data_IF_815108846327
#
_entry.id   IF_815108846327
#
_cell.length_a   1.000
_cell.length_b   1.000
_cell.length_c   1.000
_cell.angle_alpha   90.00
_cell.angle_beta   90.00
_cell.angle_gamma   90.00
#
_symmetry.space_group_name_H-M   'P 1'
#
loop_
_entity.id
_entity.type
_entity.pdbx_description
1 polymer ?
#
# COMPACT_ATOMS: atom_id res chain seq x y z
N UNK A 1 -1.24 6.10 38.72
CA UNK A 1 -1.34 5.37 40.14
C UNK A 1 0.70 5.37 40.27
N UNK A 2 0.61 5.70 40.71
CA UNK A 2 2.55 5.46 41.88
C UNK A 2 3.62 5.56 40.78
N UNK A 3 4.71 6.24 41.15
CA UNK A 3 5.11 6.52 42.24
C UNK A 3 6.34 7.90 41.76
N UNK A 4 6.39 8.73 42.68
CA UNK A 4 7.32 9.98 42.94
C UNK A 4 8.76 9.46 43.78
N UNK A 5 9.71 10.23 43.09
CA UNK A 5 11.10 9.85 43.74
C UNK A 5 12.35 11.16 43.99
N UNK A 6 12.31 12.33 44.39
CA UNK A 6 13.35 13.53 44.87
C UNK A 6 13.98 13.15 45.44
N UNK A 7 15.04 12.96 45.71
CA UNK A 7 16.22 13.21 47.12
C UNK A 7 16.61 14.45 47.84
N UNK A 8 16.76 15.07 47.99
CA UNK A 8 17.59 16.41 48.91
C UNK A 8 17.93 16.47 50.08
N UNK A 9 19.53 15.98 50.47
CA UNK A 9 19.50 16.58 51.72
C UNK A 9 20.19 17.44 51.98
N UNK A 10 19.91 18.51 53.30
CA UNK A 10 19.93 19.66 53.79
C UNK A 10 20.13 19.39 55.31
N UNK A 11 21.81 19.92 55.76
CA UNK A 11 22.44 19.46 56.79
C UNK A 11 23.15 21.03 57.41
N UNK A 12 22.28 21.06 58.56
CA UNK A 12 23.00 22.57 58.95
C UNK A 12 24.33 22.79 60.18
N UNK A 13 25.29 23.58 60.43
CA UNK A 13 26.29 23.22 61.32
C UNK A 13 26.48 24.54 61.68
N UNK A 14 26.47 25.60 62.21
CA UNK A 14 26.93 26.92 63.41
C UNK A 14 27.57 26.13 64.72
N UNK A 15 28.44 26.58 65.08
CA UNK A 15 28.67 27.17 66.28
C UNK A 15 29.70 28.29 66.41
N UNK A 16 29.35 29.54 66.71
CA UNK A 16 28.97 30.01 68.34
C UNK A 16 30.48 30.67 69.23
N UNK A 17 30.84 32.31 69.31
CA UNK A 17 30.98 33.10 70.25
C UNK A 17 32.22 32.73 70.97
N UNK A 18 32.70 33.93 71.74
CA UNK A 18 32.41 35.52 71.47
C UNK A 18 33.92 36.29 72.07
N UNK A 19 33.51 37.44 71.68
CA UNK A 19 34.66 38.44 71.99
C UNK A 19 35.10 38.83 73.86
N UNK A 20 35.82 39.46 74.14
CA UNK A 20 35.66 40.96 74.51
C UNK A 20 36.87 41.70 74.93
N UNK A 21 35.94 43.16 75.20
CA UNK A 21 37.07 44.02 76.05
C UNK A 21 38.78 44.98 75.89
N UNK A 22 37.89 46.08 76.21
CA UNK A 22 39.65 47.26 76.22
C UNK A 22 39.06 48.04 77.95
N UNK A 23 39.88 48.87 77.94
CA UNK A 23 39.54 49.55 79.02
C UNK A 23 41.68 49.28 79.43
N UNK A 24 41.99 50.69 80.24
CA UNK A 24 41.64 51.81 80.47
C UNK A 24 42.42 52.68 80.83
N UNK A 25 41.88 54.66 80.56
CA UNK A 25 43.12 55.60 80.32
C UNK A 25 43.59 55.62 82.39
N UNK A 26 44.69 56.13 82.38
CA UNK A 26 45.17 57.22 83.70
C UNK A 26 46.31 58.34 82.97
N UNK A 27 46.16 59.58 83.18
CA UNK A 27 47.11 60.52 82.44
C UNK A 27 47.80 60.93 83.91
N UNK A 28 48.94 61.01 83.60
CA UNK A 28 49.54 61.90 84.86
C UNK A 28 50.33 63.12 84.13
N UNK A 29 49.79 64.46 84.29
CA UNK A 29 50.72 65.56 83.90
C UNK A 29 51.54 66.25 84.37
N UNK A 30 52.13 67.51 84.32
CA UNK A 30 53.64 67.80 84.71
C UNK A 30 54.77 67.68 84.25
N UNK A 31 55.70 68.08 84.08
CA UNK A 31 55.45 69.84 83.31
C UNK A 31 56.42 70.68 82.30
N UNK A 32 56.34 71.53 81.93
CA UNK A 32 57.32 72.12 81.36
C UNK A 32 58.09 72.78 81.24
N UNK A 33 59.03 72.89 81.09
CA UNK A 33 59.98 74.01 81.26
C UNK A 33 60.78 74.42 79.72
N UNK A 34 60.69 75.50 79.18
CA UNK A 34 61.06 76.03 77.95
C UNK A 34 62.35 76.56 77.69
N UNK A 35 63.08 77.21 77.05
CA UNK A 35 63.27 76.65 75.85
C UNK A 35 65.12 76.67 75.20
N UNK A 36 65.55 75.40 74.94
CA UNK A 36 67.06 75.54 73.95
C UNK A 36 67.02 74.25 72.68
N UNK A 37 67.54 74.28 71.92
CA UNK A 37 67.78 73.02 70.66
C UNK A 37 66.11 73.35 69.79
N UNK A 38 65.63 74.01 68.88
CA UNK A 38 64.94 74.18 68.16
C UNK A 38 64.59 74.51 66.92
N UNK A 39 66.28 74.38 66.33
CA UNK A 39 66.17 74.90 64.94
C UNK A 39 66.66 73.55 64.20
N UNK A 40 67.22 72.37 64.39
CA UNK A 40 67.85 71.13 63.89
C UNK A 40 66.63 69.80 63.61
N UNK A 41 65.86 69.95 64.65
CA UNK A 41 64.71 68.82 65.05
C UNK A 41 64.05 69.28 64.04
N UNK A 42 63.03 70.50 63.96
CA UNK A 42 62.08 70.93 62.79
C UNK A 42 62.22 70.36 61.76
N UNK A 43 63.19 70.73 61.36
CA UNK A 43 63.63 70.57 59.63
C UNK A 43 63.43 69.00 59.46
N UNK A 44 64.17 68.10 60.27
CA UNK A 44 64.50 66.48 60.59
C UNK A 44 63.02 66.11 60.66
N UNK A 45 61.89 66.82 61.28
CA UNK A 45 60.91 66.29 61.66
C UNK A 45 60.02 66.32 59.97
N UNK A 46 59.74 67.71 59.59
CA UNK A 46 59.33 68.16 59.03
C UNK A 46 59.25 67.15 56.94
N UNK A 47 61.19 66.96 57.14
CA UNK A 47 61.39 65.96 56.26
C UNK A 47 60.86 64.73 56.34
N UNK A 48 61.23 64.04 57.68
CA UNK A 48 60.30 62.89 58.10
C UNK A 48 58.96 62.73 57.52
N UNK A 49 58.11 64.11 58.32
CA UNK A 49 56.60 64.24 57.31
C UNK A 49 56.65 64.39 56.27
N UNK A 50 57.29 64.91 54.93
CA UNK A 50 56.98 65.02 53.95
C UNK A 50 57.26 63.43 53.22
N UNK A 51 58.20 62.85 53.64
CA UNK A 51 58.55 61.30 53.14
C UNK A 51 57.23 60.41 53.77
N UNK A 52 56.62 60.66 54.90
CA UNK A 52 55.38 59.92 55.69
C UNK A 52 54.61 60.55 54.31
N UNK A 53 54.15 61.40 54.05
CA UNK A 53 52.94 61.95 53.30
C UNK A 53 53.30 61.58 52.01
N UNK A 54 54.49 61.76 51.15
CA UNK A 54 55.04 60.41 50.09
C UNK A 54 54.62 59.53 49.59
N UNK A 55 54.83 58.90 50.96
CA UNK A 55 54.75 57.10 51.07
C UNK A 55 53.15 57.06 51.23
N UNK A 56 52.64 57.58 51.99
CA UNK A 56 51.25 57.55 51.84
C UNK A 56 50.38 57.74 50.77
N UNK A 57 50.78 58.74 49.96
CA UNK A 57 50.37 59.16 48.59
C UNK A 57 50.97 58.12 47.72
N UNK A 58 51.97 57.32 47.91
CA UNK A 58 52.08 56.01 46.88
C UNK A 58 51.69 54.92 47.24
N UNK A 59 51.28 54.52 48.35
CA UNK A 59 50.06 53.58 48.93
C UNK A 59 48.90 53.84 48.47
N UNK A 60 48.26 55.28 48.22
CA UNK A 60 47.53 55.51 48.00
C UNK A 60 47.02 55.69 46.57
N UNK A 61 47.89 55.60 45.52
CA UNK A 61 48.04 55.74 44.40
C UNK A 61 48.02 53.98 43.54
N UNK A 62 48.78 53.33 44.66
CA UNK A 62 49.12 51.77 44.45
C UNK A 62 47.99 51.26 44.78
N UNK A 63 46.98 51.46 45.52
CA UNK A 63 45.40 51.00 46.23
C UNK A 63 44.20 51.47 45.18
N UNK A 64 44.85 52.60 44.67
CA UNK A 64 43.73 53.13 43.43
C UNK A 64 44.19 52.46 41.82
N UNK A 65 45.51 51.87 42.38
CA UNK A 65 45.75 51.17 40.72
C UNK A 65 45.20 49.68 41.21
N UNK A 66 45.28 49.04 41.92
CA UNK A 66 45.29 47.92 42.37
C UNK A 66 43.65 47.39 42.19
N UNK A 67 42.70 49.00 42.84
CA UNK A 67 41.60 48.77 42.48
C UNK A 67 40.76 48.87 41.26
N UNK A 68 41.85 49.27 40.32
CA UNK A 68 41.10 49.90 38.63
C UNK A 68 41.97 48.39 37.93
N UNK A 69 42.74 47.65 38.62
CA UNK A 69 43.35 46.49 38.05
C UNK A 69 42.00 45.45 38.53
N UNK A 70 41.82 45.00 39.65
CA UNK A 70 40.71 44.43 39.87
C UNK A 70 39.35 44.78 39.65
N UNK A 71 38.86 46.21 39.07
CA UNK A 71 37.89 46.26 37.93
C UNK A 71 37.77 45.91 36.56
N UNK A 72 38.87 46.37 36.14
CA UNK A 72 39.23 45.82 34.59
C UNK A 72 38.98 43.36 34.53
N UNK A 73 39.98 43.55 35.71
CA UNK A 73 39.99 41.97 35.75
C UNK A 73 38.46 41.45 36.09
N UNK A 74 37.42 41.89 36.79
CA UNK A 74 36.34 41.68 36.78
C UNK A 74 35.18 41.65 35.68
N UNK A 75 35.48 42.82 34.97
CA UNK A 75 35.43 43.52 33.60
C UNK A 75 35.33 42.19 32.47
N UNK A 76 37.38 41.51 32.25
CA UNK A 76 37.36 40.62 31.93
C UNK A 76 36.84 39.21 31.79
N UNK A 77 36.71 39.16 33.43
CA UNK A 77 35.94 37.64 33.41
C UNK A 77 34.17 38.01 33.49
N UNK A 78 33.89 38.90 33.11
CA UNK A 78 32.24 39.11 32.96
C UNK A 78 32.17 38.75 31.01
N UNK A 79 32.79 39.42 30.53
CA UNK A 79 33.14 39.54 29.03
C UNK A 79 33.67 37.97 29.17
N UNK A 80 34.56 37.48 28.91
CA UNK A 80 34.99 36.15 29.33
C UNK A 80 33.63 35.28 29.49
N UNK A 81 33.16 35.11 30.04
CA UNK A 81 32.26 34.58 30.75
C UNK A 81 30.76 34.41 29.37
N UNK A 82 30.63 35.96 28.94
CA UNK A 82 29.80 36.29 27.72
C UNK A 82 29.81 35.55 26.59
N UNK A 83 31.43 35.54 26.27
CA UNK A 83 31.64 35.03 25.10
C UNK A 83 31.77 33.28 25.05
N UNK A 84 31.92 32.84 26.16
CA UNK A 84 31.93 31.64 26.25
C UNK A 84 30.37 31.41 26.31
N UNK A 85 29.42 32.06 27.05
CA UNK A 85 28.00 31.35 26.94
C UNK A 85 27.24 31.90 25.17
N UNK A 86 27.79 32.26 24.61
CA UNK A 86 27.45 32.71 23.07
C UNK A 86 28.76 31.78 22.46
N UNK A 87 29.23 31.12 22.63
CA UNK A 87 30.02 30.10 21.97
C UNK A 87 29.08 28.98 21.82
N UNK A 88 29.15 28.65 23.42
CA UNK A 88 28.25 27.30 23.67
C UNK A 88 27.05 27.17 22.75
N UNK A 89 26.04 28.05 23.17
CA UNK A 89 24.71 28.36 21.91
C UNK A 89 25.52 28.56 20.83
N UNK A 90 26.39 28.79 19.96
CA UNK A 90 26.15 28.82 18.57
C UNK A 90 26.63 27.44 18.08
N UNK A 91 27.55 26.12 18.95
CA UNK A 91 27.72 24.85 18.90
C UNK A 91 26.51 24.30 19.13
N UNK A 92 25.78 24.50 20.03
CA UNK A 92 23.99 24.28 19.62
C UNK A 92 23.39 24.02 18.46
N UNK A 93 23.34 25.80 18.32
CA UNK A 93 22.81 25.63 17.19
C UNK A 93 23.18 25.02 15.70
N UNK A 94 25.19 24.57 15.77
CA UNK A 94 25.27 23.92 14.96
C UNK A 94 25.11 22.74 14.83
N UNK A 95 24.76 22.09 15.92
CA UNK A 95 24.64 20.61 16.29
C UNK A 95 22.74 20.14 15.70
N UNK A 96 21.68 21.36 15.81
CA UNK A 96 20.82 21.80 15.20
C UNK A 96 20.80 21.62 13.66
N UNK A 97 21.43 22.36 13.16
CA UNK A 97 21.97 22.55 11.79
C UNK A 97 22.43 21.00 10.68
N UNK A 98 23.34 20.39 11.48
CA UNK A 98 24.17 19.06 11.38
C UNK A 98 22.94 18.30 11.29
N UNK A 99 21.99 18.23 12.18
CA UNK A 99 21.27 17.24 12.46
C UNK A 99 20.10 17.51 11.07
N UNK A 100 19.77 18.43 10.98
CA UNK A 100 18.47 19.31 10.56
C UNK A 100 18.78 18.61 8.50
N UNK A 101 20.04 18.95 8.31
CA UNK A 101 20.95 18.91 6.92
C UNK A 101 21.38 16.83 6.74
N UNK A 102 21.45 16.68 8.19
CA UNK A 102 21.33 14.78 7.49
C UNK A 102 19.80 14.30 7.55
N UNK A 103 18.98 14.78 8.05
CA UNK A 103 17.43 14.52 8.07
C UNK A 103 17.18 14.72 6.23
N UNK A 104 17.10 15.84 6.27
CA UNK A 104 17.22 16.69 4.55
C UNK A 104 17.71 15.46 3.66
N UNK A 105 19.09 15.25 3.49
CA UNK A 105 19.76 14.21 3.02
C UNK A 105 18.85 12.92 2.34
N UNK A 106 18.48 12.66 3.74
CA UNK A 106 18.38 10.97 3.96
C UNK A 106 16.45 10.88 3.05
N UNK A 107 15.62 12.41 2.93
CA UNK A 107 14.58 12.85 2.55
C UNK A 107 14.88 12.86 1.10
N UNK A 108 16.22 13.71 0.59
CA UNK A 108 16.40 13.73 -1.03
C UNK A 108 16.64 12.12 -1.47
N UNK A 109 17.23 11.18 -0.55
CA UNK A 109 17.81 10.16 -0.75
C UNK A 109 16.15 8.92 -1.32
N UNK A 110 15.28 9.36 -0.20
CA UNK A 110 14.31 8.72 0.04
C UNK A 110 13.43 8.83 -1.46
N UNK A 111 13.33 10.45 -1.98
CA UNK A 111 12.50 10.60 -2.99
C UNK A 111 13.23 10.30 -4.48
N UNK A 112 14.28 10.12 -4.52
CA UNK A 112 15.05 9.56 -5.54
C UNK A 112 14.84 8.55 -6.09
N UNK A 113 14.35 7.78 -4.85
CA UNK A 113 14.52 6.27 -4.91
C UNK A 113 12.62 5.96 -5.38
N UNK A 114 12.00 6.68 -4.88
CA UNK A 114 10.31 7.32 -5.18
C UNK A 114 10.15 7.40 -6.98
N UNK A 115 11.04 8.65 -7.36
CA UNK A 115 11.38 9.02 -8.48
C UNK A 115 11.85 7.49 -9.24
N UNK A 116 13.10 7.11 -9.36
CA UNK A 116 13.29 5.85 -9.97
C UNK A 116 12.32 5.11 -10.13
N UNK A 117 11.16 4.27 -9.20
CA UNK A 117 10.57 3.71 -9.39
C UNK A 117 9.07 3.79 -9.82
N UNK A 118 8.90 5.13 -9.91
CA UNK A 118 7.42 6.19 -11.29
C UNK A 118 7.89 5.74 -12.45
N UNK A 119 9.23 6.22 -12.95
CA UNK A 119 10.28 5.75 -14.06
C UNK A 119 10.12 4.52 -14.41
N UNK A 120 10.76 3.65 -14.20
CA UNK A 120 10.40 1.73 -13.82
C UNK A 120 9.01 1.49 -14.24
N UNK A 121 7.93 1.90 -13.44
CA UNK A 121 6.72 2.06 -14.06
C UNK A 121 6.53 2.53 -14.94
N UNK A 122 6.43 3.77 -15.51
CA UNK A 122 6.04 4.48 -16.55
C UNK A 122 6.89 3.55 -17.71
N UNK A 123 8.06 2.82 -17.56
CA UNK A 123 8.57 2.29 -18.68
C UNK A 123 8.06 1.00 -18.89
N UNK A 124 7.77 0.08 -17.91
CA UNK A 124 6.75 -0.78 -17.93
C UNK A 124 5.01 -0.56 -18.58
N UNK A 125 4.35 0.58 -18.12
CA UNK A 125 3.65 0.91 -19.18
C UNK A 125 3.21 1.04 -20.84
N UNK A 126 4.61 1.71 -20.93
CA UNK A 126 5.19 1.76 -22.34
C UNK A 126 5.00 0.83 -23.15
N UNK A 127 6.00 -0.15 -22.28
CA UNK A 127 6.25 -1.89 -22.99
C UNK A 127 4.69 -2.74 -23.22
N UNK A 128 3.88 -2.38 -21.85
CA UNK A 128 2.34 -2.99 -22.10
C UNK A 128 1.62 -1.74 -23.53
N UNK A 129 1.61 -1.25 -23.48
CA UNK A 129 0.54 -0.15 -24.15
C UNK A 129 1.41 -0.55 -26.07
N UNK A 130 2.58 -0.79 -26.73
CA UNK A 130 2.80 -1.13 -27.56
C UNK A 130 2.39 -2.77 -27.59
N UNK A 131 2.99 -3.64 -26.91
CA UNK A 131 1.96 -4.87 -26.88
C UNK A 131 0.11 -5.09 -27.05
N UNK A 132 0.00 -3.93 -26.88
CA UNK A 132 -1.77 -3.77 -27.16
C UNK A 132 -2.03 -3.37 -28.52
N UNK A 133 -0.90 -2.42 -28.85
CA UNK A 133 -1.20 -1.78 -30.64
C UNK A 133 -0.59 -3.22 -31.05
N UNK A 134 0.31 -4.07 -31.36
CA UNK A 134 0.07 -5.37 -31.36
C UNK A 134 -0.74 -6.15 -31.94
N UNK A 135 -1.62 -6.41 -30.83
CA UNK A 135 -2.84 -7.38 -30.79
C UNK A 135 -3.43 -6.32 -31.43
N UNK A 136 -3.92 -5.04 -31.40
CA UNK A 136 -4.63 -4.27 -32.39
C UNK A 136 -4.47 -4.73 -33.67
N UNK A 137 -3.56 -4.74 -34.60
CA UNK A 137 -2.97 -4.85 -35.47
C UNK A 137 -3.39 -6.45 -36.09
N UNK A 138 -3.27 -7.34 -34.99
CA UNK A 138 -3.58 -8.53 -35.04
C UNK A 138 -5.42 -8.99 -35.16
N UNK A 139 -6.12 -8.49 -34.64
CA UNK A 139 -7.63 -8.08 -34.62
C UNK A 139 -8.06 -7.36 -35.51
N UNK A 140 -7.57 -6.33 -36.58
CA UNK A 140 -7.94 -5.77 -37.73
C UNK A 140 -7.29 -6.35 -38.67
N UNK A 141 -6.81 -7.81 -38.56
CA UNK A 141 -6.35 -8.87 -39.60
C UNK A 141 -7.48 -9.72 -39.77
N UNK A 142 -7.21 -10.59 -38.66
CA UNK A 142 -8.77 -11.24 -38.35
C UNK A 142 -10.19 -10.48 -39.04
N UNK A 143 -10.51 -9.48 -38.68
CA UNK A 143 -11.76 -8.55 -39.49
C UNK A 143 -10.97 -8.45 -40.75
N UNK A 144 -10.31 -8.34 -41.34
CA UNK A 144 -10.26 -8.55 -43.09
C UNK A 144 -10.11 -9.81 -43.17
N UNK A 145 -10.16 -10.96 -42.85
CA UNK A 145 -10.10 -12.17 -43.07
C UNK A 145 -11.55 -12.63 -43.15
N UNK A 146 -12.27 -12.61 -41.90
CA UNK A 146 -13.29 -12.82 -41.81
C UNK A 146 -15.08 -11.89 -42.76
N UNK A 147 -14.13 -10.54 -43.53
CA UNK A 147 -14.94 -10.05 -44.35
C UNK A 147 -14.47 -10.82 -45.38
N UNK A 148 -13.27 -11.78 -46.14
CA UNK A 148 -13.06 -11.92 -47.64
C UNK A 148 -13.98 -13.89 -47.03
N UNK A 149 -14.06 -14.26 -45.95
CA UNK A 149 -14.47 -15.36 -45.70
C UNK A 149 -16.40 -15.29 -45.60
N UNK A 150 -17.06 -13.94 -45.46
CA UNK A 150 -18.29 -13.67 -45.35
C UNK A 150 -18.75 -13.17 -46.86
N UNK A 151 -17.83 -12.81 -48.02
CA UNK A 151 -17.92 -12.51 -48.84
C UNK A 151 -18.09 -13.83 -50.05
N UNK A 152 -17.29 -14.69 -49.76
CA UNK A 152 -16.65 -16.20 -50.59
C UNK A 152 -18.22 -16.93 -49.65
N UNK A 153 -18.64 -16.84 -48.58
CA UNK A 153 -19.63 -17.19 -48.43
C UNK A 153 -20.98 -17.05 -49.19
N UNK A 154 -21.61 -15.32 -49.38
CA UNK A 154 -22.75 -14.95 -50.18
C UNK A 154 -22.40 -15.76 -51.36
N UNK A 155 -21.20 -15.69 -51.92
CA UNK A 155 -20.73 -16.12 -53.55
C UNK A 155 -20.86 -17.65 -53.55
N UNK A 156 -21.12 -18.11 -52.51
CA UNK A 156 -21.31 -20.20 -52.40
C UNK A 156 -22.87 -20.56 -52.57
N UNK A 157 -23.17 -19.37 -51.78
CA UNK A 157 -24.56 -19.44 -51.58
C UNK A 157 -25.64 -18.96 -52.69
N UNK A 158 -25.10 -17.83 -53.45
CA UNK A 158 -25.70 -17.56 -54.96
C UNK A 158 -25.90 -18.90 -55.58
N UNK A 159 -24.44 -19.30 -55.60
CA UNK A 159 -24.34 -20.63 -56.41
C UNK A 159 -25.11 -21.76 -56.24
N UNK A 160 -25.26 -21.99 -54.79
CA UNK A 160 -26.56 -22.68 -54.28
C UNK A 160 -28.11 -22.39 -54.59
N UNK A 161 -27.98 -21.59 -54.80
CA UNK A 161 -29.43 -20.92 -54.79
C UNK A 161 -29.89 -21.15 -56.31
N UNK A 162 -28.60 -20.63 -57.27
CA UNK A 162 -28.82 -21.17 -58.91
C UNK A 162 -28.65 -22.75 -59.78
N UNK A 163 -28.52 -23.66 -58.61
CA UNK A 163 -28.31 -24.98 -58.47
C UNK A 163 -29.94 -25.35 -58.13
N UNK A 164 -30.14 -24.65 -57.44
CA UNK A 164 -31.72 -25.31 -56.70
C UNK A 164 -32.55 -24.97 -58.04
N UNK A 165 -32.68 -23.96 -58.22
CA UNK A 165 -33.47 -23.20 -59.25
C UNK A 165 -33.61 -24.37 -60.70
N UNK A 166 -32.05 -24.88 -61.12
CA UNK A 166 -31.72 -25.76 -61.81
C UNK A 166 -32.63 -26.70 -61.63
N UNK A 167 -32.45 -27.47 -60.29
CA UNK A 167 -33.03 -28.88 -59.66
C UNK A 167 -34.86 -28.83 -60.02
N UNK A 168 -35.06 -27.52 -59.86
CA UNK A 168 -36.90 -27.01 -59.70
C UNK A 168 -36.88 -27.15 -61.13
N UNK A 169 -36.24 -26.69 -62.37
CA UNK A 169 -36.55 -26.76 -63.98
C UNK A 169 -36.50 -28.03 -64.23
N UNK A 170 -35.58 -28.91 -63.73
CA UNK A 170 -35.04 -30.51 -64.50
C UNK A 170 -36.57 -31.13 -63.87
N UNK A 171 -36.58 -31.08 -62.42
CA UNK A 171 -37.84 -31.47 -61.87
C UNK A 171 -39.11 -31.90 -62.10
N UNK A 172 -39.62 -30.19 -63.21
CA UNK A 172 -40.22 -29.57 -63.84
C UNK A 172 -40.42 -30.00 -65.31
N UNK A 173 -39.31 -30.25 -66.14
CA UNK A 173 -39.15 -31.20 -67.17
C UNK A 173 -39.20 -33.06 -66.70
N UNK A 174 -39.11 -32.98 -65.83
CA UNK A 174 -39.77 -34.43 -65.59
C UNK A 174 -41.07 -34.98 -65.23
N UNK A 175 -41.81 -34.13 -64.35
CA UNK A 175 -42.58 -33.86 -64.05
C UNK A 175 -43.64 -33.90 -65.94
N UNK A 176 -43.33 -33.16 -66.93
CA UNK A 176 -43.98 -32.95 -68.07
C UNK A 176 -43.58 -34.16 -69.09
N UNK A 177 -42.17 -34.74 -68.96
CA UNK A 177 -42.16 -35.90 -69.42
C UNK A 177 -42.85 -37.37 -69.46
N UNK A 178 -43.01 -37.19 -67.69
CA UNK A 178 -44.23 -38.31 -67.24
C UNK A 178 -45.69 -38.16 -68.03
N UNK A 179 -46.19 -36.98 -68.82
CA UNK A 179 -47.22 -36.35 -69.08
C UNK A 179 -47.74 -37.38 -70.80
N UNK A 180 -47.12 -38.32 -70.96
CA UNK A 180 -47.59 -39.33 -72.28
C UNK A 180 -47.95 -40.49 -71.80
N UNK A 181 -49.15 -41.26 -72.00
CA UNK A 181 -49.28 -42.29 -71.84
C UNK A 181 -48.85 -43.25 -72.66
N UNK A 182 -47.90 -43.73 -72.39
CA UNK A 182 -47.33 -45.49 -73.02
C UNK A 182 -47.51 -46.54 -72.05
N UNK A 183 -48.54 -47.27 -72.46
CA UNK A 183 -48.81 -48.41 -71.71
C UNK A 183 -47.46 -49.41 -71.47
N UNK A 184 -47.59 -50.16 -70.06
CA UNK A 184 -46.55 -50.80 -69.44
C UNK A 184 -46.66 -50.07 -68.07
N UNK A 185 -46.96 -50.68 -67.10
CA UNK A 185 -46.83 -50.80 -65.79
C UNK A 185 -45.77 -51.33 -65.13
N UNK A 186 -44.51 -50.70 -65.28
CA UNK A 186 -43.08 -51.09 -64.36
C UNK A 186 -43.10 -50.95 -63.13
N UNK A 187 -42.71 -51.96 -62.37
CA UNK A 187 -42.91 -51.95 -60.90
C UNK A 187 -41.80 -51.84 -60.29
N UNK A 188 -40.45 -51.15 -60.84
CA UNK A 188 -39.59 -51.17 -60.33
C UNK A 188 -38.81 -49.78 -60.05
N UNK A 189 -39.85 -48.53 -59.86
CA UNK A 189 -39.10 -47.53 -59.78
C UNK A 189 -39.23 -46.56 -58.37
N UNK A 190 -39.41 -47.59 -57.21
CA UNK A 190 -39.75 -46.76 -55.84
C UNK A 190 -38.28 -46.70 -54.99
N UNK A 191 -37.67 -47.82 -55.17
CA UNK A 191 -36.44 -48.08 -54.04
C UNK A 191 -35.35 -47.08 -54.35
N UNK A 192 -35.16 -46.20 -55.52
CA UNK A 192 -34.19 -45.93 -55.50
C UNK A 192 -34.43 -44.24 -54.93
N UNK A 193 -35.55 -43.47 -54.83
CA UNK A 193 -35.60 -42.36 -54.58
C UNK A 193 -35.75 -42.32 -52.89
N UNK A 194 -36.46 -43.54 -52.38
CA UNK A 194 -36.39 -44.06 -50.73
C UNK A 194 -34.88 -44.10 -50.19
N UNK A 195 -34.09 -44.66 -50.39
CA UNK A 195 -32.67 -44.98 -50.39
C UNK A 195 -31.94 -43.53 -50.60
N UNK A 196 -32.24 -42.46 -51.08
CA UNK A 196 -31.98 -41.45 -51.28
C UNK A 196 -32.29 -40.25 -50.41
N UNK A 197 -33.40 -40.46 -50.19
CA UNK A 197 -33.86 -39.65 -49.19
C UNK A 197 -33.62 -39.91 -47.71
N UNK A 198 -33.16 -41.62 -47.22
CA UNK A 198 -32.72 -41.94 -46.37
C UNK A 198 -30.97 -42.17 -46.17
N UNK A 199 -30.56 -41.58 -47.16
CA UNK A 199 -29.07 -40.55 -46.91
C UNK A 199 -29.17 -39.28 -46.48
N UNK A 200 -29.78 -38.68 -46.80
CA UNK A 200 -29.81 -37.25 -46.57
C UNK A 200 -30.88 -37.06 -45.36
N UNK A 201 -31.76 -38.27 -44.46
CA UNK A 201 -31.84 -37.52 -43.58
C UNK A 201 -31.09 -38.03 -42.31
N UNK A 202 -30.25 -39.11 -42.23
CA UNK A 202 -29.35 -39.00 -41.87
C UNK A 202 -28.25 -38.55 -41.70
N UNK A 203 -27.96 -37.94 -42.80
CA UNK A 203 -27.05 -36.27 -43.17
C UNK A 203 -27.85 -35.80 -41.83
N UNK A 204 -29.08 -35.10 -41.80
CA UNK A 204 -29.80 -34.18 -41.49
C UNK A 204 -29.18 -34.38 -40.08
N UNK A 205 -29.52 -35.12 -39.45
CA UNK A 205 -29.35 -36.06 -38.01
C UNK A 205 -28.14 -35.84 -37.80
N UNK A 206 -26.78 -36.16 -38.31
CA UNK A 206 -25.37 -36.07 -38.32
C UNK A 206 -25.31 -34.16 -37.66
N UNK A 207 -25.84 -33.46 -38.68
CA UNK A 207 -25.78 -32.18 -38.78
C UNK A 207 -26.42 -31.37 -37.62
N UNK A 208 -27.79 -31.70 -36.99
CA UNK A 208 -27.92 -31.26 -36.08
C UNK A 208 -27.45 -31.59 -34.73
N UNK A 209 -26.43 -33.06 -34.79
CA UNK A 209 -26.09 -34.38 -33.48
C UNK A 209 -24.66 -32.59 -33.68
N UNK A 210 -24.01 -32.39 -34.50
CA UNK A 210 -22.96 -31.42 -34.92
C UNK A 210 -22.96 -30.18 -34.21
N UNK A 211 -24.73 -29.60 -34.65
CA UNK A 211 -25.11 -28.52 -34.40
C UNK A 211 -25.39 -28.18 -32.83
N UNK A 212 -25.70 -29.22 -32.24
CA UNK A 212 -25.87 -29.21 -30.64
C UNK A 212 -24.46 -29.42 -30.03
N UNK A 213 -23.70 -30.11 -30.78
CA UNK A 213 -22.67 -30.19 -30.00
C UNK A 213 -21.47 -28.32 -29.95
N UNK A 214 -21.89 -28.06 -31.19
CA UNK A 214 -21.34 -26.79 -31.05
C UNK A 214 -21.44 -25.61 -30.26
N UNK A 215 -23.40 -25.86 -29.89
CA UNK A 215 -23.94 -24.69 -29.29
C UNK A 215 -23.27 -25.08 -27.70
N UNK A 216 -23.14 -26.12 -27.15
CA UNK A 216 -22.67 -26.11 -26.10
C UNK A 216 -21.13 -26.18 -25.73
N UNK A 217 -20.48 -25.98 -26.37
CA UNK A 217 -18.86 -25.63 -26.88
C UNK A 217 -18.53 -24.16 -26.61
N UNK A 218 -19.34 -23.50 -27.69
CA UNK A 218 -19.71 -22.30 -27.70
C UNK A 218 -20.50 -21.96 -26.24
N UNK A 219 -21.22 -22.63 -25.43
CA UNK A 219 -21.67 -21.77 -23.95
C UNK A 219 -20.57 -21.88 -23.12
N UNK A 220 -19.78 -23.19 -23.25
CA UNK A 220 -18.14 -23.41 -22.41
C UNK A 220 -17.18 -22.60 -23.00
N UNK A 221 -17.18 -21.80 -23.94
CA UNK A 221 -16.12 -20.91 -24.33
C UNK A 221 -16.51 -19.52 -23.61
N UNK A 222 -17.84 -19.19 -23.86
CA UNK A 222 -18.61 -18.18 -23.14
C UNK A 222 -18.18 -17.84 -21.55
N UNK A 223 -18.61 -18.91 -21.08
CA UNK A 223 -17.95 -19.24 -19.25
C UNK A 223 -16.58 -18.97 -19.28
N UNK A 224 -16.08 -19.52 -20.21
CA UNK A 224 -14.59 -19.66 -19.76
C UNK A 224 -14.09 -17.93 -20.27
N UNK A 225 -14.40 -17.32 -20.89
CA UNK A 225 -14.20 -15.73 -21.32
C UNK A 225 -14.76 -14.98 -20.55
N UNK A 226 -15.75 -14.91 -20.00
CA UNK A 226 -16.64 -14.23 -18.99
C UNK A 226 -15.49 -14.44 -18.07
N UNK A 227 -14.64 -15.70 -17.33
CA UNK A 227 -14.14 -16.07 -16.01
C UNK A 227 -12.90 -14.93 -16.21
N UNK A 228 -12.48 -15.21 -17.74
CA UNK A 228 -10.72 -14.70 -17.74
C UNK A 228 -11.04 -13.22 -17.73
N UNK A 229 -12.12 -12.29 -18.10
CA UNK A 229 -12.40 -11.33 -18.04
C UNK A 229 -12.76 -10.95 -16.72
N UNK A 230 -13.02 -11.39 -16.23
CA UNK A 230 -13.63 -10.95 -14.31
C UNK A 230 -11.90 -10.80 -13.56
N UNK A 231 -11.04 -11.91 -13.82
CA UNK A 231 -9.90 -12.61 -13.18
C UNK A 231 -9.00 -10.87 -12.69
N UNK A 232 -8.86 -11.07 -11.87
CA UNK A 232 -7.40 -10.27 -11.21
C UNK A 232 -6.22 -10.56 -10.65
N UNK A 233 -5.15 -10.15 -11.45
CA UNK A 233 -3.94 -10.42 -10.85
C UNK A 233 -3.19 -9.44 -10.14
N UNK A 234 -3.66 -8.74 -9.14
CA UNK A 234 -3.19 -8.29 -8.13
C UNK A 234 -3.52 -8.33 -6.88
N UNK A 235 -4.11 -9.24 -6.27
CA UNK A 235 -4.75 -9.56 -5.20
C UNK A 235 -5.87 -8.51 -4.52
N UNK A 236 -6.39 -8.03 -5.74
CA UNK A 236 -7.71 -7.27 -4.92
C UNK A 236 -9.09 -7.66 -6.09
N UNK A 237 -9.75 -7.91 -5.71
CA UNK A 237 -10.95 -8.49 -6.53
C UNK A 237 -12.39 -7.71 -5.92
N UNK A 238 -13.35 -7.70 -7.34
CA UNK A 238 -14.41 -6.55 -7.06
C UNK A 238 -14.85 -7.61 -7.57
N UNK A 239 -16.64 -8.35 -6.81
CA UNK A 239 -17.36 -9.40 -7.25
C UNK A 239 -18.36 -8.53 -6.79
N UNK A 240 -19.06 -8.28 -8.85
CA UNK A 240 -20.47 -7.54 -8.27
C UNK A 240 -21.53 -9.23 -8.86
N UNK A 241 -22.65 -9.45 -7.49
CA UNK A 241 -23.76 -10.05 -7.80
C UNK A 241 -24.84 -10.15 -8.05
N UNK A 242 -25.15 -9.90 -9.53
CA UNK A 242 -26.60 -9.63 -10.15
C UNK A 242 -27.73 -10.13 -9.45
N UNK A 243 -28.58 -9.94 -9.29
CA UNK A 243 -30.11 -10.08 -9.07
C UNK A 243 -30.28 -10.77 -7.38
N UNK A 244 -29.33 -10.14 -6.97
CA UNK A 244 -29.48 -10.72 -5.45
C UNK A 244 -30.74 -11.06 -4.77
N UNK A 245 -31.29 -10.38 -4.92
CA UNK A 245 -33.07 -10.83 -4.35
C UNK A 245 -33.76 -12.23 -4.94
N UNK A 246 -33.43 -12.33 -6.57
CA UNK A 246 -33.51 -13.36 -7.07
C UNK A 246 -32.56 -14.85 -6.49
N UNK A 247 -31.67 -14.72 -6.13
CA UNK A 247 -30.10 -15.36 -6.08
C UNK A 247 -30.37 -15.87 -4.46
N UNK A 248 -30.98 -15.08 -3.53
CA UNK A 248 -31.34 -15.00 -2.12
C UNK A 248 -32.65 -15.84 -1.98
N UNK A 249 -33.80 -15.70 -2.79
CA UNK A 249 -35.34 -16.73 -3.23
C UNK A 249 -34.38 -18.26 -3.29
N UNK A 250 -33.62 -17.84 -4.66
CA UNK A 250 -33.25 -19.62 -4.99
C UNK A 250 -32.04 -19.82 -3.96
N UNK A 251 -31.72 -19.16 -3.03
CA UNK A 251 -31.14 -20.22 -1.63
C UNK A 251 -31.77 -20.22 -0.41
N UNK A 252 -33.24 -19.45 -0.54
CA UNK A 252 -34.12 -19.99 0.27
C UNK A 252 -35.15 -21.17 0.16
N UNK A 253 -35.06 -21.29 -0.98
CA UNK A 253 -35.84 -22.40 -1.32
C UNK A 253 -35.10 -23.50 -1.71
N UNK A 254 -33.65 -23.45 -1.13
CA UNK A 254 -32.49 -24.39 -1.22
C UNK A 254 -32.02 -25.33 -2.75
N UNK A 255 -32.96 -24.24 -3.82
CA UNK A 255 -31.90 -25.08 -4.94
C UNK A 255 -31.18 -24.19 -5.28
N UNK A 256 -30.26 -23.46 -4.93
CA UNK A 256 -28.94 -22.52 -4.80
C UNK A 256 -28.66 -22.16 -3.70
N UNK A 257 -27.97 -22.90 -2.74
CA UNK A 257 -27.65 -22.84 -1.64
C UNK A 257 -26.36 -21.55 -1.40
N UNK A 258 -25.69 -22.10 -2.26
CA UNK A 258 -24.05 -21.29 -2.59
C UNK A 258 -23.91 -20.63 -3.90
N UNK A 259 -23.00 -19.39 -4.31
CA UNK A 259 -22.46 -19.23 -5.30
C UNK A 259 -21.00 -18.97 -5.08
N UNK A 260 -20.35 -19.24 -6.23
CA UNK A 260 -19.10 -19.12 -6.28
C UNK A 260 -18.69 -17.41 -7.82
N UNK A 261 -17.68 -16.85 -6.60
CA UNK A 261 -16.92 -15.95 -7.64
C UNK A 261 -16.19 -16.42 -9.05
N UNK A 262 -16.16 -15.95 -10.13
CA UNK A 262 -15.05 -15.74 -10.95
C UNK A 262 -13.54 -16.05 -10.18
N UNK A 263 -12.82 -16.96 -10.42
CA UNK A 263 -11.15 -17.11 -9.67
C UNK A 263 -10.64 -15.41 -10.29
N UNK A 264 -9.14 -15.53 -9.18
CA UNK A 264 -8.85 -14.52 -9.22
C UNK A 264 -7.24 -14.86 -8.52
N UNK A 265 -6.36 -13.87 -8.82
CA UNK A 265 -5.04 -14.42 -8.32
C UNK A 265 -4.40 -13.02 -7.31
N UNK A 266 -3.12 -13.50 -6.76
CA UNK A 266 -2.15 -12.41 -6.17
C UNK A 266 -1.69 -11.92 -7.26
N UNK A 267 -1.10 -12.79 -8.26
CA UNK A 267 -0.30 -11.94 -9.09
C UNK A 267 -0.13 -12.95 -10.71
N UNK A 268 0.18 -12.97 -11.61
CA UNK A 268 -0.07 -13.30 -12.85
C UNK A 268 0.50 -14.53 -12.35
N UNK A 269 1.50 -14.90 -11.56
CA UNK A 269 2.12 -16.62 -11.40
C UNK A 269 1.87 -16.46 -9.96
N UNK A 270 0.66 -16.01 -9.61
CA UNK A 270 0.28 -16.25 -7.94
C UNK A 270 -0.65 -17.35 -7.66
N UNK A 271 -0.85 -17.32 -6.38
CA UNK A 271 -2.11 -18.01 -5.82
C UNK A 271 -3.40 -17.74 -6.61
N UNK A 272 -3.85 -18.96 -6.84
CA UNK A 272 -5.48 -19.04 -7.24
C UNK A 272 -6.35 -18.97 -6.35
N UNK A 273 -7.26 -18.55 -6.06
CA UNK A 273 -8.35 -18.13 -5.30
C UNK A 273 -9.75 -17.89 -5.75
N UNK A 274 -10.90 -18.17 -5.06
CA UNK A 274 -12.08 -17.47 -5.38
C UNK A 274 -13.29 -17.27 -3.98
N UNK A 275 -13.93 -16.51 -4.44
CA UNK A 275 -15.13 -16.40 -2.69
C UNK A 275 -16.47 -17.10 -3.24
N UNK A 276 -17.02 -18.13 -2.21
CA UNK A 276 -18.38 -18.43 -1.69
C UNK A 276 -18.83 -17.81 -1.17
N UNK A 277 -20.16 -17.80 -1.76
CA UNK A 277 -20.91 -16.73 -0.58
C UNK A 277 -22.30 -17.96 -0.47
N UNK A 278 -23.05 -17.36 0.86
CA UNK A 278 -24.50 -17.90 1.17
C UNK A 278 -25.04 -16.71 1.23
N UNK A 279 -26.06 -16.38 0.45
CA UNK A 279 -27.04 -15.17 0.54
C UNK A 279 -28.26 -16.11 1.40
N UNK A 280 -28.30 -17.11 2.09
CA UNK A 280 -29.45 -17.20 3.23
C UNK A 280 -28.51 -17.75 4.28
N UNK A 281 -27.02 -17.55 4.41
CA UNK A 281 -26.73 -17.96 5.69
C UNK A 281 -25.99 -19.41 5.51
N UNK A 282 -24.82 -19.97 6.65
CA UNK A 282 -24.37 -21.01 6.49
C UNK A 282 -23.90 -21.34 8.25
N UNK A 283 -23.94 -22.41 8.42
CA UNK A 283 -23.50 -22.52 9.98
C UNK A 283 -24.72 -22.16 10.94
N UNK A 284 -23.99 -21.16 11.80
CA UNK A 284 -24.27 -20.29 13.05
C UNK A 284 -25.43 -19.37 12.08
N UNK A 285 -24.68 -18.81 10.72
CA UNK A 285 -25.41 -17.27 10.48
C UNK A 285 -26.06 -18.31 9.56
N UNK A 286 -27.10 -19.19 9.65
CA UNK A 286 -28.16 -19.88 8.78
C UNK A 286 -29.16 -18.94 9.25
N UNK A 287 -30.12 -18.32 7.99
CA UNK A 287 -31.04 -17.85 7.98
C UNK A 287 -31.21 -16.39 7.93
N UNK A 288 -30.29 -16.30 9.22
CA UNK A 288 -29.81 -14.95 9.45
C UNK A 288 -29.02 -13.70 9.33
N UNK A 289 -27.62 -14.39 8.56
CA UNK A 289 -27.05 -13.70 8.30
C UNK A 289 -26.77 -14.09 6.79
N UNK A 290 -25.81 -13.03 6.00
CA UNK A 290 -24.79 -13.34 5.07
C UNK A 290 -23.06 -13.87 5.01
N UNK A 291 -23.35 -15.19 4.53
CA UNK A 291 -21.84 -15.89 5.42
C UNK A 291 -20.93 -15.67 3.73
N UNK A 292 -19.91 -15.44 4.06
CA UNK A 292 -18.83 -15.57 2.97
C UNK A 292 -17.40 -16.29 3.08
N UNK A 293 -16.76 -16.92 2.51
CA UNK A 293 -15.86 -17.70 2.84
C UNK A 293 -14.61 -17.57 1.06
N UNK A 294 -13.40 -17.61 2.24
CA UNK A 294 -12.09 -17.36 1.05
C UNK A 294 -11.99 -18.84 0.76
N UNK A 295 -11.18 -19.14 -0.28
CA UNK A 295 -11.40 -20.62 -0.89
C UNK A 295 -9.66 -20.11 -1.63
N UNK A 296 -9.05 -20.98 -1.26
CA UNK A 296 -7.67 -21.45 -1.97
C UNK A 296 -8.01 -22.42 -3.36
N UNK A 297 -7.64 -21.99 -4.36
CA UNK A 297 -7.90 -23.09 -5.45
C UNK A 297 -6.57 -23.35 -6.60
N UNK A 298 -6.57 -24.87 -6.75
CA UNK A 298 -5.16 -25.23 -7.49
C UNK A 298 -4.87 -23.96 -8.47
N UNK A 299 -3.89 -23.95 -8.67
CA UNK A 299 -2.95 -22.69 -9.48
C UNK A 299 -2.30 -23.69 -10.50
N UNK A 300 -1.49 -23.58 -11.32
CA UNK A 300 -0.87 -23.95 -12.06
C UNK A 300 0.70 -23.86 -11.51
N UNK A 301 1.17 -22.54 -11.02
CA UNK A 301 2.44 -22.22 -10.57
C UNK A 301 2.49 -22.45 -9.24
N UNK A 302 1.32 -23.71 -8.30
CA UNK A 302 1.63 -24.00 -7.14
C UNK A 302 3.13 -24.62 -6.60
N UNK A 303 3.50 -25.66 -7.59
CA UNK A 303 4.77 -26.07 -6.90
C UNK A 303 5.91 -24.59 -7.18
N UNK A 304 5.62 -23.65 -7.61
CA UNK A 304 6.54 -22.84 -7.47
C UNK A 304 6.21 -21.41 -5.96
N UNK A 305 5.01 -21.55 -5.48
CA UNK A 305 4.31 -20.84 -4.50
C UNK A 305 4.92 -21.79 -3.12
N UNK A 306 4.87 -20.38 -1.86
CA UNK A 306 4.95 -20.47 -0.53
C UNK A 306 4.07 -21.32 0.04
N UNK A 307 4.25 -22.37 0.76
CA UNK A 307 3.06 -23.15 1.26
C UNK A 307 3.53 -23.10 3.06
N UNK A 308 2.04 -22.96 4.00
CA UNK A 308 1.21 -22.73 3.72
C UNK A 308 1.17 -21.30 3.24
N UNK A 309 -0.21 -20.88 2.94
CA UNK A 309 -0.85 -19.48 2.65
C UNK A 309 -1.01 -18.70 3.28
N UNK A 310 -0.18 -17.53 3.41
CA UNK A 310 0.01 -17.05 4.82
C UNK A 310 -0.18 -15.35 4.58
N UNK A 311 -1.18 -15.07 3.45
CA UNK A 311 -1.49 -13.46 3.30
C UNK A 311 -2.80 -13.40 3.81
N UNK A 312 -2.64 -12.13 4.29
CA UNK A 312 -4.37 -11.70 5.13
C UNK A 312 -4.61 -11.15 4.23
N UNK A 313 -6.74 -12.00 4.58
CA UNK A 313 -7.62 -11.97 3.46
C UNK A 313 -8.16 -11.02 4.63
N UNK A 314 -9.13 -9.94 3.59
CA UNK A 314 -9.85 -9.32 3.98
C UNK A 314 -11.09 -9.35 2.89
N UNK A 315 -11.83 -9.34 3.52
CA UNK A 315 -13.81 -9.55 2.94
C UNK A 315 -14.31 -8.23 3.56
N UNK A 316 -14.55 -7.62 2.17
CA UNK A 316 -15.38 -5.93 2.14
C UNK A 316 -17.23 -6.23 1.07
N UNK A 317 -17.59 -5.78 2.07
CA UNK A 317 -19.15 -5.60 1.48
C UNK A 317 -19.39 -4.48 1.09
N UNK A 318 -19.25 -3.85 0.15
CA UNK A 318 -19.19 -2.30 -0.47
C UNK A 318 -20.86 -2.01 -0.10
N UNK A 319 -20.43 -0.80 0.18
CA UNK A 319 -21.78 -0.20 0.41
C UNK A 319 -21.79 0.58 -0.84
N UNK A 320 -23.01 0.67 -1.53
CA UNK A 320 -23.06 1.93 -2.80
C UNK A 320 -23.20 3.26 -2.79
N UNK A 321 -23.43 3.55 -1.14
CA UNK A 321 -24.02 4.84 -0.83
C UNK A 321 -22.29 5.29 -0.56
N UNK A 322 -21.20 4.89 -0.33
CA UNK A 322 -20.17 5.19 0.52
C UNK A 322 -20.35 5.66 1.83
N UNK A 323 -21.40 5.34 2.55
CA UNK A 323 -21.27 5.13 4.27
C UNK A 323 -20.72 5.03 5.20
N UNK A 324 -20.84 3.41 4.63
CA UNK A 324 -20.40 2.26 5.64
C UNK A 324 -19.75 0.80 4.96
N UNK A 325 -19.08 0.90 4.53
CA UNK A 325 -18.37 -0.92 4.54
C UNK A 325 -18.46 -1.40 5.23
N UNK A 326 -18.64 -2.99 4.87
CA UNK A 326 -18.75 -4.14 6.47
C UNK A 326 -17.63 -4.54 5.91
N UNK A 327 -16.44 -4.57 6.75
CA UNK A 327 -14.95 -5.10 6.65
C UNK A 327 -14.87 -6.32 7.27
N UNK A 328 -14.55 -7.29 7.22
CA UNK A 328 -13.69 -8.28 7.86
C UNK A 328 -12.58 -9.21 7.32
N UNK A 329 -11.66 -9.13 8.22
CA UNK A 329 -10.17 -9.24 8.05
C UNK A 329 -9.86 -10.09 9.13
N UNK A 330 -8.99 -11.32 8.37
CA UNK A 330 -8.43 -12.67 9.00
C UNK A 330 -7.11 -12.78 8.24
N UNK A 331 -5.66 -13.05 9.38
CA UNK A 331 -5.29 -13.99 8.73
C UNK A 331 -4.93 -15.76 8.78
N UNK A 332 -4.50 -16.09 7.81
CA UNK A 332 -4.31 -17.76 7.64
C UNK A 332 -3.58 -18.26 8.49
N UNK A 333 -4.10 -19.44 9.09
CA UNK A 333 -3.55 -20.03 10.63
C UNK A 333 -2.49 -20.98 9.93
N UNK A 334 -1.59 -21.47 9.48
CA UNK A 334 -0.77 -22.66 9.09
C UNK A 334 -0.96 -23.84 9.60
N UNK A 335 -2.03 -24.14 10.03
CA UNK A 335 -2.64 -25.28 10.92
C UNK A 335 -3.64 -25.99 10.06
N UNK A 336 -4.36 -25.19 9.74
CA UNK A 336 -5.36 -25.27 8.84
C UNK A 336 -5.33 -25.83 7.75
N UNK A 337 -6.11 -26.68 7.36
CA UNK A 337 -6.11 -27.48 6.02
C UNK A 337 -6.69 -26.44 5.30
N UNK A 338 -7.79 -25.43 4.93
CA UNK A 338 -8.18 -24.54 4.23
C UNK A 338 -6.71 -23.91 3.16
N UNK A 339 -5.69 -23.84 4.20
CA UNK A 339 -4.52 -22.63 3.64
C UNK A 339 -3.16 -23.88 3.09
N UNK A 340 -3.32 -25.19 2.89
CA UNK A 340 -2.35 -25.70 3.27
C UNK A 340 -2.15 -25.47 1.29
N UNK A 341 -1.27 -26.56 0.91
CA UNK A 341 -1.16 -26.55 -0.64
C UNK A 341 -2.51 -27.17 -1.38
N UNK A 342 -3.14 -27.09 -2.20
CA UNK A 342 -3.61 -28.27 -2.76
C UNK A 342 -3.90 -29.06 -3.50
N UNK A 343 -4.38 -30.42 -2.64
CA UNK A 343 -4.56 -31.46 -3.57
C UNK A 343 -5.45 -31.84 -4.29
N UNK A 344 -7.00 -30.98 -4.43
CA UNK A 344 -8.27 -30.46 -4.97
C UNK A 344 -8.04 -29.53 -5.64
N UNK A 345 -9.15 -29.19 -6.82
CA UNK A 345 -9.28 -28.26 -6.74
C UNK A 345 -9.77 -26.98 -6.71
N UNK A 346 -10.12 -27.28 -5.13
CA UNK A 346 -10.58 -25.95 -4.10
C UNK A 346 -10.28 -26.91 -2.65
N UNK A 347 -9.97 -26.30 -1.88
CA UNK A 347 -9.44 -26.11 -1.04
C UNK A 347 -10.94 -26.06 0.27
N UNK A 348 -11.08 -26.28 1.43
CA UNK A 348 -11.87 -25.93 2.21
C UNK A 348 -11.98 -24.82 2.51
N UNK A 349 -13.13 -24.21 2.27
CA UNK A 349 -13.74 -22.89 2.27
C UNK A 349 -13.49 -22.45 3.91
N UNK A 350 -12.58 -21.09 4.22
CA UNK A 350 -12.54 -20.38 5.17
C UNK A 350 -13.19 -18.99 5.46
N UNK A 351 -13.51 -18.65 6.45
CA UNK A 351 -14.31 -17.36 5.89
C UNK A 351 -15.25 -16.85 7.92
N UNK A 352 -16.41 -16.23 7.38
CA UNK A 352 -17.51 -15.56 8.02
C UNK A 352 -18.71 -16.26 7.59
N UNK A 353 -19.23 -17.13 8.75
CA UNK A 353 -20.40 -17.71 9.00
C UNK A 353 -21.51 -17.21 8.83
#
# INVERSE_FOLDING_TARGET
>A
MLLWGHCKCSARGCPRDSPPKGGQTRGISLGLPTPIYRATTITSLQVKRKNWEAHFREDGALFKHMSSLQHLLRSLHSSHRQLYSKLDEKQKLMEVETTATGELSRVETELKAFQSQYENRLTILQKKLGALDTVRGDIDSVRRDCSKLTDTSKTMGGRLEAQEDKLKQVQGQVVTSKGRPSSGASRYGDSFSDSRMAVVERKIEELERQNTMLKVHVSELELQLQASLASTHNGSFLWRIPDVARRRRDAIEERITSIYSPPFYTGRNGYKMCIRAYLNGDGIGFKTHLSLFFVLMRGEYDPLLKWPFEHKVSLILVDQDHRKHIVQTFKPTPESSSFKRPTSDMNVASGCP
#
